data_IF_434486948188
#
_entry.id   IF_434486948188
#
_cell.length_a   1.000
_cell.length_b   1.000
_cell.length_c   1.000
_cell.angle_alpha   90.00
_cell.angle_beta   90.00
_cell.angle_gamma   90.00
#
_symmetry.space_group_name_H-M   'P 1'
#
loop_
_entity.id
_entity.type
_entity.pdbx_description
1 polymer ?
#
# COMPACT_ATOMS: atom_id res chain seq x y z
N UNK A 1 -18.03 8.53 1.29
CA UNK A 1 -17.54 6.72 0.35
C UNK A 1 -17.30 6.73 -0.74
N UNK A 2 -16.99 6.03 -1.28
CA UNK A 2 -16.38 5.63 -2.61
C UNK A 2 -17.67 4.67 -2.87
N UNK A 3 -18.49 4.58 -3.69
CA UNK A 3 -19.68 4.26 -4.39
C UNK A 3 -19.15 3.21 -5.42
N UNK A 4 -18.52 3.81 -6.09
CA UNK A 4 -17.96 2.71 -7.33
C UNK A 4 -16.59 2.44 -7.67
N UNK A 5 -16.06 1.50 -7.33
CA UNK A 5 -14.51 1.27 -7.87
C UNK A 5 -14.37 1.18 -9.34
N UNK A 6 -15.01 0.44 -10.08
CA UNK A 6 -13.97 0.65 -11.51
C UNK A 6 -13.22 1.90 -12.10
N UNK A 7 -12.36 1.65 -12.50
CA UNK A 7 -11.57 2.70 -12.99
C UNK A 7 -10.76 3.33 -11.80
N UNK A 8 -10.95 3.35 -10.37
CA UNK A 8 -10.28 3.97 -9.32
C UNK A 8 -8.91 3.04 -8.94
N UNK A 9 -8.21 3.87 -8.42
CA UNK A 9 -7.18 3.54 -8.00
C UNK A 9 -6.89 3.06 -6.88
N UNK A 10 -5.92 1.81 -6.23
CA UNK A 10 -5.70 1.51 -5.17
C UNK A 10 -4.01 0.82 -4.83
N UNK A 11 -4.07 1.71 -3.81
CA UNK A 11 -2.04 1.33 -3.71
C UNK A 11 -1.86 0.46 -1.98
N UNK A 12 -1.48 -0.98 -2.12
CA UNK A 12 -1.67 -1.74 -1.52
C UNK A 12 -0.53 -2.00 -1.25
N UNK A 13 0.20 -2.02 0.08
CA UNK A 13 1.33 -1.86 0.52
C UNK A 13 1.17 -3.91 1.31
N UNK A 14 2.23 -4.48 1.60
CA UNK A 14 2.05 -5.57 1.61
C UNK A 14 1.95 -7.17 0.86
N UNK A 15 1.67 -6.50 -0.27
CA UNK A 15 0.49 -6.98 -1.29
C UNK A 15 0.97 -8.37 -2.23
N UNK A 16 2.12 -8.98 -1.77
CA UNK A 16 2.62 -10.19 -2.23
C UNK A 16 2.19 -11.31 -1.42
N UNK A 17 1.45 -10.63 -0.04
CA UNK A 17 0.48 -12.12 0.18
C UNK A 17 -0.41 -11.64 1.36
N UNK A 18 -1.44 -13.14 2.10
CA UNK A 18 -2.14 -12.50 3.67
C UNK A 18 -3.02 -11.51 2.68
N UNK A 19 -3.15 -10.50 3.72
CA UNK A 19 -4.50 -9.51 3.81
C UNK A 19 -4.39 -8.55 2.19
N UNK A 20 -3.20 -7.89 2.16
CA UNK A 20 -2.76 -7.15 1.13
C UNK A 20 -2.93 -8.14 -0.19
N UNK A 21 -2.80 -8.94 -0.76
CA UNK A 21 -2.85 -10.02 -1.92
C UNK A 21 -4.38 -10.07 -1.76
N UNK A 22 -5.18 -10.33 -1.15
CA UNK A 22 -6.40 -10.99 -0.78
C UNK A 22 -7.36 -9.20 -1.15
N UNK A 23 -7.00 -8.37 -0.54
CA UNK A 23 -7.32 -7.06 -1.21
C UNK A 23 -7.41 -6.82 -2.56
N UNK A 24 -6.07 -7.35 -2.85
CA UNK A 24 -5.98 -6.71 -4.36
C UNK A 24 -6.58 -7.62 -5.45
N UNK A 25 -6.88 -8.87 -5.06
CA UNK A 25 -8.04 -9.92 -5.53
C UNK A 25 -9.35 -9.14 -5.51
N UNK A 26 -9.78 -8.61 -4.50
CA UNK A 26 -11.23 -8.04 -4.61
C UNK A 26 -11.48 -6.60 -5.19
N UNK A 27 -10.38 -5.91 -5.19
CA UNK A 27 -9.60 -4.49 -5.86
C UNK A 27 -10.21 -4.70 -7.65
N UNK A 28 -9.33 -5.84 -8.38
CA UNK A 28 -9.47 -6.55 -9.32
C UNK A 28 -10.61 -7.27 -9.72
N UNK A 29 -11.04 -7.85 -9.11
CA UNK A 29 -13.19 -8.08 -9.44
C UNK A 29 -13.60 -7.05 -9.62
N UNK A 30 -13.41 -5.77 -8.37
CA UNK A 30 -14.14 -4.03 -8.95
C UNK A 30 -13.58 -3.65 -10.33
N UNK A 31 -12.79 -3.97 -11.08
CA UNK A 31 -12.36 -3.16 -11.98
C UNK A 31 -11.57 -2.12 -11.20
N UNK A 32 -10.55 -2.38 -10.20
CA UNK A 32 -9.79 -1.05 -10.18
C UNK A 32 -8.42 -1.10 -10.66
N UNK A 33 -7.39 -0.08 -11.14
CA UNK A 33 -6.37 0.17 -11.13
C UNK A 33 -5.73 -0.47 -9.79
N UNK A 34 -4.31 -1.11 -9.89
CA UNK A 34 -3.66 -1.84 -8.83
C UNK A 34 -2.36 -1.62 -8.71
N UNK A 35 -1.70 -0.91 -7.37
CA UNK A 35 -0.54 -0.68 -7.27
C UNK A 35 -0.25 -1.72 -6.06
N UNK A 36 1.16 -2.56 -6.69
CA UNK A 36 0.80 -3.56 -5.49
C UNK A 36 2.33 -3.14 -5.49
N UNK A 37 2.60 -3.14 -3.82
CA UNK A 37 4.01 -3.01 -3.13
C UNK A 37 4.09 -3.92 -2.10
N UNK A 38 5.58 -4.79 -2.32
CA UNK A 38 6.04 -5.43 -1.67
C UNK A 38 7.27 -5.76 -1.19
N UNK A 39 8.35 -5.88 -0.67
CA UNK A 39 9.29 -5.61 -0.49
C UNK A 39 10.16 -7.32 -0.79
N UNK A 40 9.16 -8.21 -1.01
CA UNK A 40 9.43 -9.49 -1.74
C UNK A 40 9.28 -9.46 -3.10
N UNK A 41 10.39 -9.71 -4.10
CA UNK A 41 10.21 -9.25 -5.74
C UNK A 41 9.52 -10.57 -5.99
N UNK A 42 9.58 -11.87 -5.35
CA UNK A 42 8.66 -13.42 -6.20
C UNK A 42 7.95 -13.43 -6.19
N UNK A 43 7.12 -13.16 -5.02
CA UNK A 43 5.64 -12.76 -4.07
C UNK A 43 5.05 -11.61 -5.26
N UNK A 44 5.51 -10.42 -5.15
CA UNK A 44 5.34 -9.49 -6.14
C UNK A 44 4.91 -9.82 -7.46
N UNK A 45 5.50 -10.45 -7.79
CA UNK A 45 5.93 -10.98 -9.52
C UNK A 45 4.88 -11.96 -9.92
N UNK A 46 4.65 -12.82 -8.49
CA UNK A 46 3.59 -13.81 -8.53
C UNK A 46 1.95 -13.30 -8.58
N UNK A 47 2.12 -12.35 -7.72
CA UNK A 47 0.65 -11.71 -7.31
C UNK A 47 0.34 -10.54 -8.72
N UNK A 48 1.36 -10.08 -9.23
CA UNK A 48 1.28 -9.31 -10.29
C UNK A 48 0.54 -9.82 -11.44
N UNK A 49 1.26 -10.90 -11.76
CA UNK A 49 1.10 -11.91 -13.18
C UNK A 49 -0.43 -12.78 -12.88
N UNK A 50 -0.80 -13.28 -11.48
CA UNK A 50 -2.18 -14.07 -11.56
C UNK A 50 -3.28 -12.64 -11.50
N UNK A 51 -2.88 -11.46 -10.96
CA UNK A 51 -4.19 -10.19 -11.25
C UNK A 51 -3.84 -9.83 -12.89
N UNK A 52 -3.09 -9.56 -13.47
CA UNK A 52 -3.10 -9.14 -14.57
C UNK A 52 -3.82 -10.74 -15.54
N UNK A 53 -3.57 -11.59 -15.52
CA UNK A 53 -4.70 -12.70 -16.02
C UNK A 53 -5.66 -12.32 -16.00
N UNK A 54 -6.16 -11.87 -15.15
CA UNK A 54 -7.73 -11.23 -15.01
C UNK A 54 -8.05 -10.03 -15.45
N UNK A 55 -6.89 -9.61 -16.39
CA UNK A 55 -6.95 -8.15 -16.71
C UNK A 55 -7.27 -6.78 -16.43
N UNK A 56 -7.08 -7.11 -15.24
CA UNK A 56 -6.54 -5.91 -14.23
C UNK A 56 -5.36 -4.91 -14.33
N UNK A 57 -5.60 -3.76 -14.27
CA UNK A 57 -4.66 -3.20 -14.63
C UNK A 57 -3.24 -2.95 -13.44
N UNK A 58 -1.86 -3.41 -13.66
CA UNK A 58 -1.56 -3.44 -12.41
C UNK A 58 0.30 -2.60 -12.54
N UNK A 59 0.50 -2.23 -11.91
CA UNK A 59 1.45 -1.37 -11.62
C UNK A 59 2.22 -2.13 -10.14
N UNK A 60 3.13 -3.33 -10.43
CA UNK A 60 4.00 -3.84 -9.31
C UNK A 60 5.14 -3.13 -9.14
N UNK A 61 5.96 -2.77 -7.75
CA UNK A 61 6.76 -2.18 -7.21
C UNK A 61 7.48 -2.64 -6.26
N UNK A 62 8.87 -2.98 -6.20
CA UNK A 62 9.37 -3.83 -5.03
C UNK A 62 9.47 -2.20 -3.98
N UNK A 63 9.36 -2.26 -3.11
CA UNK A 63 9.41 -1.14 -1.98
C UNK A 63 9.44 -1.74 -0.45
N UNK A 64 10.64 -1.29 0.26
CA UNK A 64 11.15 -1.43 1.42
C UNK A 64 10.21 0.14 1.91
N UNK A 65 9.41 -0.28 2.38
CA UNK A 65 8.00 1.15 3.23
C UNK A 65 8.41 2.04 4.19
N UNK A 66 9.90 1.18 4.77
CA UNK A 66 10.38 2.02 5.98
C UNK A 66 11.74 3.16 5.14
N UNK A 67 11.47 2.55 3.79
CA UNK A 67 12.82 3.69 3.11
C UNK A 67 11.82 4.68 2.29
N UNK A 68 12.15 6.25 3.11
CA UNK A 68 11.57 7.64 2.60
C UNK A 68 11.65 7.61 0.81
N UNK A 69 12.88 7.41 1.03
CA UNK A 69 13.02 7.70 -0.99
C UNK A 69 12.23 6.44 -1.47
N UNK A 70 12.25 5.41 -1.40
CA UNK A 70 11.83 4.16 -2.27
C UNK A 70 10.39 4.82 -2.20
N UNK A 71 9.37 5.31 -0.76
CA UNK A 71 8.17 5.68 -0.92
C UNK A 71 8.33 6.80 -1.52
N UNK A 72 9.10 7.73 -1.68
CA UNK A 72 9.01 8.76 -2.63
C UNK A 72 8.67 8.64 -4.11
N UNK A 73 9.82 7.81 -4.63
CA UNK A 73 9.72 6.97 -6.62
C UNK A 73 8.45 6.42 -6.56
N UNK A 74 8.32 5.57 -5.41
CA UNK A 74 6.68 5.19 -5.64
C UNK A 74 5.31 5.69 -6.01
N UNK A 75 5.17 6.90 -5.12
CA UNK A 75 4.48 7.76 -5.03
C UNK A 75 4.54 8.75 -6.61
N UNK A 76 5.49 8.68 -6.90
CA UNK A 76 5.65 9.78 -8.25
C UNK A 76 5.50 8.46 -9.70
N UNK A 77 5.78 7.55 -9.44
CA UNK A 77 5.67 6.29 -10.47
C UNK A 77 3.88 6.47 -10.25
N UNK A 78 3.17 6.42 -9.19
CA UNK A 78 1.46 6.00 -9.05
C UNK A 78 1.11 7.50 -9.62
N UNK A 79 1.48 8.33 -9.78
CA UNK A 79 1.19 10.40 -10.15
C UNK A 79 1.08 9.76 -11.91
N UNK A 80 2.05 9.25 -12.27
CA UNK A 80 2.48 9.28 -13.48
C UNK A 80 1.35 8.38 -14.21
N UNK A 81 1.46 7.20 -13.40
CA UNK A 81 0.50 5.95 -14.26
C UNK A 81 -0.85 6.06 -14.05
N UNK A 82 -1.42 6.42 -13.03
CA UNK A 82 -2.27 6.19 -12.43
C UNK A 82 -3.10 7.71 -11.95
N UNK A 83 -2.44 8.73 -12.03
CA UNK A 83 -3.24 9.69 -11.27
C UNK A 83 -2.57 9.60 -9.41
N UNK A 84 -3.63 10.17 -9.00
CA UNK A 84 -3.94 10.08 -7.25
C UNK A 84 -4.58 8.54 -7.24
N UNK A 85 -4.32 8.06 -6.06
CA UNK A 85 -5.00 7.32 -5.70
C UNK A 85 -6.23 7.23 -4.54
N UNK A 86 -7.39 6.48 -5.12
CA UNK A 86 -8.70 6.57 -4.38
C UNK A 86 -8.46 5.88 -3.36
N UNK A 87 -7.87 4.76 -3.17
CA UNK A 87 -7.60 3.92 -1.82
C UNK A 87 -6.16 3.88 -1.52
N UNK A 88 -5.78 3.87 -0.68
CA UNK A 88 -4.51 3.39 0.10
C UNK A 88 -4.51 2.72 1.32
N UNK A 89 -4.03 1.45 1.04
CA UNK A 89 -4.11 0.06 2.31
C UNK A 89 -2.74 0.22 2.99
N UNK A 90 -2.34 0.73 3.79
CA UNK A 90 -0.62 0.49 4.29
C UNK A 90 -0.88 -0.19 5.43
N UNK A 91 -0.96 -1.43 4.58
CA UNK A 91 -1.24 -2.60 5.48
C UNK A 91 0.20 -3.77 5.28
N UNK A 92 1.34 -3.16 5.00
CA UNK A 92 2.55 -3.74 5.12
C UNK A 92 3.22 -3.70 6.87
N UNK A 93 3.77 -4.39 7.32
CA UNK A 93 3.88 -5.64 8.19
C UNK A 93 4.51 -6.47 9.03
N UNK A 94 5.43 -6.64 9.91
CA UNK A 94 6.48 -6.96 10.20
C UNK A 94 6.48 -7.52 12.06
N UNK A 95 6.66 -8.57 12.47
CA UNK A 95 6.55 -8.75 13.66
C UNK A 95 7.94 -9.35 14.25
N UNK A 96 8.61 -9.06 15.33
CA UNK A 96 9.55 -9.71 16.42
C UNK A 96 9.01 -10.59 17.32
N UNK A 97 9.35 -11.61 17.75
CA UNK A 97 9.16 -12.27 18.74
C UNK A 97 10.32 -12.49 19.67
N UNK A 98 10.30 -13.07 20.52
CA UNK A 98 11.23 -13.08 22.39
C UNK A 98 10.18 -12.36 23.47
N UNK A 99 11.07 -11.88 24.73
CA UNK A 99 10.82 -11.12 25.42
C UNK A 99 11.20 -9.61 24.87
N UNK A 100 10.23 -8.67 25.58
CA UNK A 100 10.67 -7.50 24.92
C UNK A 100 12.18 -6.77 25.12
N UNK A 101 12.69 -7.03 26.50
CA UNK A 101 14.16 -6.62 26.70
C UNK A 101 15.29 -7.17 25.77
N UNK A 102 14.64 -8.16 25.32
CA UNK A 102 15.88 -9.24 24.67
C UNK A 102 16.04 -8.85 23.10
N UNK A 103 15.00 -8.25 22.65
CA UNK A 103 14.95 -7.91 21.51
C UNK A 103 16.09 -6.47 21.23
N UNK A 104 17.15 -6.38 20.13
CA UNK A 104 17.85 -5.72 19.77
C UNK A 104 17.35 -4.37 19.35
N UNK A 105 18.55 -3.15 18.99
CA UNK A 105 18.10 -2.07 18.42
C UNK A 105 17.94 -2.03 16.94
N UNK A 106 18.33 -2.62 16.26
CA UNK A 106 18.11 -3.40 15.33
C UNK A 106 16.82 -3.86 14.80
N UNK A 107 15.98 -4.63 16.02
CA UNK A 107 14.79 -5.48 15.86
C UNK A 107 13.63 -4.50 15.61
N UNK A 108 13.92 -3.38 16.88
CA UNK A 108 12.90 -2.37 16.67
C UNK A 108 13.16 -1.39 15.91
N UNK A 109 14.37 -0.83 15.29
CA UNK A 109 14.33 -0.34 14.37
C UNK A 109 13.42 -0.60 12.90
N UNK A 110 13.64 -2.29 13.11
CA UNK A 110 12.83 -2.83 11.76
C UNK A 110 11.59 -2.72 12.03
N UNK A 111 10.90 -3.14 13.09
CA UNK A 111 9.85 -3.23 13.48
C UNK A 111 8.90 -1.82 13.13
N UNK A 112 9.24 -1.15 14.01
CA UNK A 112 8.97 0.61 13.76
C UNK A 112 8.64 1.15 12.60
N UNK A 113 9.96 0.79 11.53
CA UNK A 113 10.31 0.92 10.70
C UNK A 113 9.14 0.58 9.77
N UNK A 114 9.28 -0.68 9.78
CA UNK A 114 7.87 -0.53 8.98
C UNK A 114 6.17 -0.72 9.65
N UNK A 115 6.02 -0.82 10.26
CA UNK A 115 4.72 -1.00 10.77
C UNK A 115 4.38 0.56 11.56
N UNK A 116 5.23 1.16 11.67
CA UNK A 116 4.73 2.84 11.61
C UNK A 116 5.24 3.91 10.91
N UNK A 117 6.27 3.86 10.22
CA UNK A 117 7.18 4.91 9.77
C UNK A 117 6.22 4.42 8.03
N UNK A 118 6.51 2.92 7.54
CA UNK A 118 5.52 3.04 6.51
C UNK A 118 4.54 3.52 6.51
N UNK A 119 3.25 3.43 7.51
CA UNK A 119 2.26 4.23 7.58
C UNK A 119 2.68 5.28 7.31
N UNK A 120 3.14 6.51 8.17
CA UNK A 120 3.82 7.57 7.94
C UNK A 120 3.81 8.08 6.27
N UNK A 121 4.91 7.37 6.18
CA UNK A 121 5.19 7.79 4.53
C UNK A 121 4.10 7.84 3.60
N UNK A 122 3.03 6.21 3.75
CA UNK A 122 1.56 6.33 2.88
C UNK A 122 0.95 7.09 3.30
N UNK A 123 0.69 7.71 4.33
CA UNK A 123 -0.32 9.19 4.96
C UNK A 123 0.49 10.49 4.25
N UNK A 124 1.55 10.71 4.58
CA UNK A 124 2.93 12.26 4.09
C UNK A 124 2.43 12.43 2.57
N UNK A 125 2.85 11.16 1.51
CA UNK A 125 2.69 11.10 0.54
C UNK A 125 1.43 11.05 -0.27
N UNK A 126 0.41 10.49 -0.02
CA UNK A 126 -0.45 10.01 -1.08
C UNK A 126 -1.81 11.24 -0.42
N UNK A 127 -1.67 11.62 1.08
CA UNK A 127 -3.14 12.38 1.56
C UNK A 127 -3.27 13.87 0.49
N UNK A 128 -1.90 14.39 0.26
CA UNK A 128 -1.62 15.85 -0.44
C UNK A 128 -2.06 15.45 -1.63
N UNK A 129 -1.76 14.18 -2.52
CA UNK A 129 -1.76 13.76 -4.01
C UNK A 129 -3.77 13.54 -4.31
N UNK A 130 -4.39 13.33 -2.74
CA UNK A 130 -5.92 12.93 -2.84
C UNK A 130 -6.72 14.62 -2.80
N UNK A 131 -6.06 15.17 -1.62
CA UNK A 131 -6.47 16.48 -1.67
C UNK A 131 -6.51 17.37 -2.70
N UNK A 132 -5.46 17.40 -3.61
CA UNK A 132 -5.36 18.30 -4.68
C UNK A 132 -6.27 17.68 -5.63
N UNK A 133 -6.30 16.64 -6.01
CA UNK A 133 -7.26 15.93 -6.81
C UNK A 133 -8.77 16.12 -6.31
N UNK A 134 -9.23 16.06 -5.36
CA UNK A 134 -10.67 16.63 -4.54
C UNK A 134 -10.51 18.39 -4.99
N UNK A 135 -9.60 18.79 -4.74
CA UNK A 135 -10.22 20.22 -5.35
C UNK A 135 -10.19 20.45 -6.55
N UNK A 136 -10.02 19.52 -8.05
CA UNK A 136 -10.01 19.32 -8.98
C UNK A 136 -11.39 18.86 -9.73
N UNK A 137 -11.64 17.72 -8.66
CA UNK A 137 -12.86 16.97 -9.30
C UNK A 137 -13.55 17.07 -7.86
N UNK A 138 -14.84 17.72 -7.68
CA UNK A 138 -15.80 17.38 -6.02
C UNK A 138 -16.17 15.92 -6.29
N UNK A 139 -16.13 14.76 -7.33
CA UNK A 139 -16.77 13.69 -7.59
C UNK A 139 -15.84 13.00 -6.99
N UNK A 140 -14.54 13.06 -7.02
CA UNK A 140 -13.08 12.57 -6.18
C UNK A 140 -13.50 12.42 -4.84
N UNK A 141 -13.47 10.79 -4.36
CA UNK A 141 -12.67 10.31 -3.39
C UNK A 141 -11.96 9.58 -3.14
N UNK A 142 -11.19 9.92 -2.08
CA UNK A 142 -9.69 9.30 -1.12
C UNK A 142 -10.50 8.36 -0.26
N UNK A 143 -9.51 7.40 0.24
CA UNK A 143 -9.65 6.72 1.59
C UNK A 143 -8.42 6.04 1.81
N UNK A 144 -7.73 6.35 3.15
CA UNK A 144 -6.70 6.37 3.61
C UNK A 144 -7.15 5.06 4.92
N UNK A 145 -6.57 3.54 4.62
CA UNK A 145 -6.84 2.61 5.84
C UNK A 145 -5.47 1.82 5.94
N UNK A 146 -5.18 1.69 7.41
CA UNK A 146 -4.29 1.66 8.24
C UNK A 146 -4.76 0.39 8.97
N UNK A 147 -3.76 -1.07 8.90
CA UNK A 147 -3.83 -2.23 9.71
C UNK A 147 -3.36 -1.47 10.87
N UNK A 148 -4.14 -2.54 11.74
CA UNK A 148 -3.50 -1.83 13.16
C UNK A 148 -3.85 -3.54 13.82
N UNK A 149 -3.27 -3.46 15.43
CA UNK A 149 -3.50 -4.60 15.96
C UNK A 149 -4.21 -4.47 17.49
N UNK A 150 -5.09 -5.89 17.85
CA UNK A 150 -5.48 -5.40 19.14
C UNK A 150 -4.29 -5.80 19.93
N UNK A 151 -3.39 -6.38 19.71
CA UNK A 151 -1.71 -6.49 20.05
C UNK A 151 -1.29 -5.13 20.85
N UNK A 152 -2.09 -3.99 20.40
CA UNK A 152 -1.80 -2.64 20.87
C UNK A 152 -3.01 -2.19 22.18
N UNK A 153 -3.15 -2.56 22.13
CA UNK A 153 -4.49 -2.69 22.88
C UNK A 153 -3.76 -3.05 25.11
#
# INVERSE_FOLDING_TARGET
MIQDFKGKTAVLTGAGSGFGLECARIGARLGMNLVLVDVQQDALDAAAAELQQVGAPVLARRVDVSKADQMEALAAAVAERFGAPHLVFNNAGVGSGGLLWENTVADWDWVLGVNVMGVVHGVRLFTPMMLEAARKDPGFRGHIVNTASMAGL
#
